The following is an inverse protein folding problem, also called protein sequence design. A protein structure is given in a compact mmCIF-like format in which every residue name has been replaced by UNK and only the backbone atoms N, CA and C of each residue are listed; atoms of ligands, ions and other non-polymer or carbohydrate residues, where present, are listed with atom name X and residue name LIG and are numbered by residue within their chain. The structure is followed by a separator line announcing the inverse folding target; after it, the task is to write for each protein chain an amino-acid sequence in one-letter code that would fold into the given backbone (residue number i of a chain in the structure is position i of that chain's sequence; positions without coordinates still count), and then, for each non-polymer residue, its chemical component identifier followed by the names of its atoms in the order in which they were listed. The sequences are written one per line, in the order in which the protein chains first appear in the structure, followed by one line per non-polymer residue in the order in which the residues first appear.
data_IF_138540049369
#
_entry.id   IF_138540049369
#
_cell.length_a   1.000
_cell.length_b   1.000
_cell.length_c   1.000
_cell.angle_alpha   90.00
_cell.angle_beta   90.00
_cell.angle_gamma   90.00
#
_symmetry.space_group_name_H-M   'P 1'
#
loop_
_entity.id
_entity.type
_entity.pdbx_description
1 polymer ?
#
# COMPACT_ATOMS: atom_id res chain seq x y z
N UNK A 1 38.09 -13.52 7.06
CA UNK A 1 38.46 -12.45 8.87
C UNK A 1 37.06 -13.00 9.37
N UNK A 2 37.34 -13.75 10.85
CA UNK A 2 36.40 -13.81 12.09
C UNK A 2 34.74 -12.67 11.71
N UNK A 3 34.27 -13.55 11.94
CA UNK A 3 32.06 -13.21 11.83
C UNK A 3 31.83 -11.95 12.78
N UNK A 4 32.80 -10.88 11.92
CA UNK A 4 32.97 -9.75 13.34
C UNK A 4 32.60 -8.38 12.52
N UNK A 5 31.38 -7.07 12.59
CA UNK A 5 31.38 -6.37 12.03
C UNK A 5 32.02 -5.48 13.20
N UNK A 6 33.03 -4.17 12.58
CA UNK A 6 33.75 -3.44 13.66
C UNK A 6 33.64 -1.82 13.18
N UNK A 7 33.32 -1.04 13.31
CA UNK A 7 33.42 0.68 13.25
C UNK A 7 34.24 1.07 13.52
N UNK A 8 35.30 1.93 12.92
CA UNK A 8 36.43 3.00 13.50
C UNK A 8 35.49 3.97 13.01
N UNK A 9 35.36 5.13 13.75
CA UNK A 9 34.69 6.69 14.04
C UNK A 9 35.63 7.74 14.68
N UNK A 10 35.39 8.66 14.54
CA UNK A 10 35.91 9.89 15.32
C UNK A 10 35.40 9.99 16.32
N UNK A 11 36.36 10.24 17.46
CA UNK A 11 35.35 10.96 19.03
C UNK A 11 35.18 12.62 18.13
N UNK A 12 34.10 12.52 19.05
CA UNK A 12 33.20 14.17 18.59
C UNK A 12 34.02 15.18 19.32
N UNK A 13 34.49 16.11 19.02
CA UNK A 13 35.32 16.96 20.16
C UNK A 13 34.30 18.00 21.11
N UNK A 14 34.96 17.93 22.05
CA UNK A 14 34.50 18.87 23.45
C UNK A 14 35.12 20.11 23.87
N UNK A 15 34.14 20.82 22.45
CA UNK A 15 34.86 22.68 22.48
C UNK A 15 35.42 22.98 21.14
N UNK A 16 35.55 23.98 20.97
CA UNK A 16 35.77 25.09 19.08
C UNK A 16 37.12 25.26 18.65
N UNK A 17 38.09 24.67 20.08
CA UNK A 17 39.71 25.29 19.40
C UNK A 17 40.23 23.91 19.76
N UNK A 18 40.27 22.73 19.21
CA UNK A 18 41.14 21.78 18.98
C UNK A 18 41.63 20.43 18.09
N UNK A 19 41.54 20.11 17.00
CA UNK A 19 41.47 18.95 16.04
C UNK A 19 41.03 17.66 16.70
N UNK A 20 40.02 16.70 16.53
CA UNK A 20 39.86 15.74 17.23
C UNK A 20 41.19 14.62 16.94
N UNK A 21 41.97 14.20 18.17
CA UNK A 21 43.04 13.33 17.47
C UNK A 21 43.05 11.40 17.77
N UNK A 22 41.21 11.28 18.30
CA UNK A 22 41.36 10.06 18.47
C UNK A 22 40.10 9.54 17.36
N UNK A 23 40.54 8.03 17.08
CA UNK A 23 39.65 7.51 16.39
C UNK A 23 39.06 6.07 17.50
N UNK A 24 37.57 6.12 17.48
CA UNK A 24 37.58 5.10 18.05
C UNK A 24 36.85 3.22 17.58
N UNK A 25 37.74 2.19 18.11
CA UNK A 25 37.03 1.29 17.44
C UNK A 25 36.10 0.33 18.02
N UNK A 26 34.65 -0.03 17.50
CA UNK A 26 33.92 -0.97 18.38
C UNK A 26 33.63 -1.95 17.54
N UNK A 27 33.41 -3.17 18.10
CA UNK A 27 32.92 -4.38 17.86
C UNK A 27 31.13 -4.02 17.75
N UNK A 28 30.60 -4.17 16.63
CA UNK A 28 29.47 -4.18 16.09
C UNK A 28 28.53 -5.48 16.09
N UNK A 29 28.66 -6.30 17.49
CA UNK A 29 28.11 -7.27 17.49
C UNK A 29 26.60 -7.58 17.01
N UNK A 30 25.80 -6.57 17.79
CA UNK A 30 24.41 -6.85 17.86
C UNK A 30 23.87 -6.27 16.61
N UNK A 31 24.14 -5.01 16.15
CA UNK A 31 24.36 -4.49 14.72
C UNK A 31 24.38 -5.75 13.21
N UNK A 32 25.43 -6.60 13.53
CA UNK A 32 25.79 -7.89 12.85
C UNK A 32 24.59 -8.74 13.05
N UNK A 33 24.03 -8.96 14.25
CA UNK A 33 22.99 -9.89 14.09
C UNK A 33 22.00 -9.25 13.82
N UNK A 34 21.52 -8.01 13.93
CA UNK A 34 20.59 -7.84 12.88
C UNK A 34 20.56 -7.51 11.29
N UNK A 35 21.63 -7.56 11.18
CA UNK A 35 21.79 -7.59 9.23
C UNK A 35 22.12 -8.89 8.93
N UNK A 36 22.24 -9.75 9.39
CA UNK A 36 22.08 -10.90 9.51
C UNK A 36 20.41 -11.87 9.90
N UNK A 37 19.61 -11.00 10.31
CA UNK A 37 18.22 -11.06 10.40
C UNK A 37 17.27 -10.55 9.48
N UNK A 38 17.77 -9.63 8.95
CA UNK A 38 17.48 -8.89 7.46
C UNK A 38 18.04 -9.56 6.05
N UNK A 39 19.02 -9.89 6.11
CA UNK A 39 19.66 -10.63 5.11
C UNK A 39 18.89 -12.31 5.28
N UNK A 40 18.53 -12.73 5.70
CA UNK A 40 17.75 -13.80 6.08
C UNK A 40 16.11 -14.05 6.14
N UNK A 41 15.20 -12.53 6.33
CA UNK A 41 14.19 -12.11 5.90
C UNK A 41 14.18 -11.60 4.38
N UNK A 42 14.85 -10.97 3.81
CA UNK A 42 14.92 -11.17 2.16
C UNK A 42 14.97 -12.16 1.32
N UNK A 43 16.09 -13.16 1.59
CA UNK A 43 15.97 -13.96 1.10
C UNK A 43 14.66 -14.73 1.20
N UNK A 44 13.96 -15.19 2.21
CA UNK A 44 12.45 -15.31 2.79
C UNK A 44 11.51 -14.76 1.32
N UNK A 45 11.55 -13.29 1.55
CA UNK A 45 11.05 -12.77 1.14
C UNK A 45 11.06 -13.09 -0.73
N UNK A 46 12.14 -12.91 -1.39
CA UNK A 46 12.61 -13.31 -2.54
C UNK A 46 12.15 -15.20 -3.09
N UNK A 47 12.34 -15.20 -2.16
CA UNK A 47 11.98 -16.94 -2.51
C UNK A 47 10.08 -17.02 -2.46
N UNK A 48 9.61 -16.62 -1.81
CA UNK A 48 7.89 -16.23 -1.72
C UNK A 48 7.89 -15.43 -3.44
N UNK A 49 8.24 -14.45 -3.15
CA UNK A 49 8.44 -13.79 -4.84
C UNK A 49 8.56 -14.47 -5.43
N UNK A 50 9.69 -15.28 -5.73
CA UNK A 50 9.89 -16.48 -6.76
C UNK A 50 8.59 -17.30 -7.13
N UNK A 51 8.05 -17.50 -6.20
CA UNK A 51 7.12 -19.18 -6.81
C UNK A 51 5.52 -17.65 -6.92
N UNK A 52 5.43 -16.84 -7.43
CA UNK A 52 4.48 -15.66 -7.91
C UNK A 52 5.05 -15.54 -9.18
N UNK A 53 6.16 -16.77 -9.96
CA UNK A 53 6.22 -16.50 -11.21
C UNK A 53 7.40 -17.89 -11.34
N UNK A 54 6.53 -19.00 -10.93
CA UNK A 54 7.42 -20.25 -10.96
C UNK A 54 7.67 -20.95 -12.59
N UNK A 55 9.06 -21.07 -12.70
CA UNK A 55 10.29 -21.89 -13.26
C UNK A 55 9.12 -23.00 -13.69
N UNK A 56 8.72 -23.18 -15.04
CA UNK A 56 8.04 -24.67 -15.39
C UNK A 56 9.20 -25.35 -15.60
N UNK A 57 9.36 -26.71 -14.67
CA UNK A 57 10.83 -27.45 -14.78
C UNK A 57 10.32 -28.26 -16.07
N UNK A 58 10.49 -28.55 -17.21
CA UNK A 58 10.64 -29.28 -18.47
C UNK A 58 9.31 -30.08 -18.43
N UNK A 59 8.29 -29.95 -18.34
CA UNK A 59 7.56 -30.97 -18.85
C UNK A 59 5.41 -30.50 -19.24
N UNK A 60 5.86 -29.46 -19.89
CA UNK A 60 4.78 -29.38 -20.82
C UNK A 60 4.83 -28.45 -21.85
N UNK A 61 5.21 -28.63 -22.91
CA UNK A 61 5.41 -28.03 -24.34
C UNK A 61 4.02 -27.87 -24.93
N UNK A 62 3.08 -26.99 -24.42
CA UNK A 62 2.41 -25.91 -25.02
C UNK A 62 1.81 -24.51 -24.22
N UNK A 63 2.16 -23.95 -24.34
CA UNK A 63 1.36 -22.42 -24.37
C UNK A 63 2.56 -21.56 -23.58
N UNK A 64 1.87 -20.38 -23.50
CA UNK A 64 2.93 -18.85 -23.36
C UNK A 64 3.10 -19.13 -21.79
N UNK A 65 3.29 -19.94 -21.41
CA UNK A 65 4.16 -20.43 -19.82
C UNK A 65 5.33 -20.39 -19.94
N UNK A 66 6.24 -20.47 -20.74
CA UNK A 66 7.65 -20.30 -20.41
C UNK A 66 7.97 -19.01 -20.44
N UNK A 67 7.46 -17.78 -20.22
CA UNK A 67 7.75 -16.59 -19.72
C UNK A 67 8.54 -16.43 -18.54
N UNK A 68 8.00 -16.86 -17.33
CA UNK A 68 8.29 -17.40 -16.30
C UNK A 68 10.13 -17.46 -16.05
N UNK A 69 10.09 -19.10 -16.63
CA UNK A 69 11.48 -19.40 -16.63
C UNK A 69 12.80 -18.87 -16.81
N UNK A 70 12.45 -17.25 -17.96
CA UNK A 70 13.73 -16.83 -18.59
C UNK A 70 13.53 -15.70 -17.66
N UNK A 71 12.30 -14.78 -16.79
CA UNK A 71 12.57 -13.94 -15.92
C UNK A 71 13.02 -13.56 -14.55
N UNK A 72 13.47 -13.35 -14.19
CA UNK A 72 14.66 -13.19 -12.69
C UNK A 72 13.78 -12.14 -12.10
N UNK A 73 12.36 -12.29 -11.47
CA UNK A 73 11.00 -11.42 -10.78
C UNK A 73 11.73 -10.87 -9.92
N UNK A 74 12.63 -11.26 -9.34
CA UNK A 74 12.84 -10.27 -8.07
C UNK A 74 14.46 -9.70 -8.32
N UNK A 75 14.97 -10.15 -9.43
CA UNK A 75 15.90 -8.37 -9.45
C UNK A 75 15.39 -7.63 -9.86
N UNK A 76 15.83 -6.72 -8.66
CA UNK A 76 15.45 -5.11 -8.60
C UNK A 76 14.23 -4.84 -8.11
N UNK A 77 13.65 -5.73 -6.97
CA UNK A 77 12.70 -5.64 -6.49
C UNK A 77 13.17 -4.80 -4.90
N UNK A 78 12.62 -4.32 -4.71
CA UNK A 78 13.14 -3.07 -3.45
C UNK A 78 11.72 -3.31 -1.96
N UNK A 79 10.91 -3.33 -2.62
CA UNK A 79 9.60 -3.51 -1.54
C UNK A 79 8.86 -4.12 -1.80
N UNK A 80 7.69 -4.45 -1.38
CA UNK A 80 6.46 -5.50 -1.27
C UNK A 80 5.80 -5.43 0.09
N UNK A 81 4.29 -4.87 -0.45
CA UNK A 81 3.65 -4.96 0.44
C UNK A 81 2.49 -6.18 0.21
N UNK A 82 1.84 -6.81 1.31
CA UNK A 82 1.38 -7.84 1.23
C UNK A 82 0.57 -8.13 2.39
N UNK A 83 0.80 -9.24 3.01
CA UNK A 83 -0.61 -9.61 4.31
C UNK A 83 -0.09 -8.97 5.59
N UNK A 84 1.25 -8.44 5.35
CA UNK A 84 1.60 -8.02 6.81
C UNK A 84 0.55 -6.29 7.49
N UNK A 85 -0.69 -6.32 7.54
CA UNK A 85 -0.87 -5.17 8.30
C UNK A 85 -0.86 -5.03 9.51
N UNK A 86 -1.47 -3.45 10.06
CA UNK A 86 -1.69 -3.42 11.85
C UNK A 86 -1.88 -2.07 11.42
N UNK A 87 -2.94 -1.81 12.29
CA UNK A 87 -3.92 -0.88 12.56
C UNK A 87 -3.82 0.54 10.83
N UNK A 88 -2.79 1.61 10.79
CA UNK A 88 -2.56 2.07 10.00
C UNK A 88 -1.50 2.02 9.00
N UNK A 89 -1.01 1.08 9.14
CA UNK A 89 0.07 0.65 8.87
C UNK A 89 0.37 -0.88 7.62
N UNK A 90 0.23 -0.69 6.89
CA UNK A 90 0.77 -1.38 5.44
C UNK A 90 2.38 -1.86 5.51
N UNK A 91 3.10 -2.83 6.29
CA UNK A 91 4.23 -2.98 6.68
C UNK A 91 5.14 -3.75 5.01
N UNK A 92 6.16 -3.33 5.03
CA UNK A 92 7.33 -3.72 3.77
C UNK A 92 7.29 -5.30 4.27
N UNK A 93 7.39 -6.04 3.65
CA UNK A 93 7.58 -7.37 3.60
C UNK A 93 9.63 -7.24 3.61
N UNK A 94 10.10 -6.49 3.20
CA UNK A 94 11.46 -6.52 2.98
C UNK A 94 12.06 -5.44 4.05
N UNK A 95 10.89 -4.95 5.06
CA UNK A 95 11.53 -4.27 6.04
C UNK A 95 12.15 -2.94 5.80
N UNK A 96 11.91 -2.40 4.44
CA UNK A 96 12.32 -1.11 4.24
C UNK A 96 11.47 -0.17 4.33
N UNK A 97 10.38 0.67 3.32
CA UNK A 97 9.63 1.43 4.13
C UNK A 97 7.88 1.00 3.62
N UNK A 98 7.63 1.63 4.94
CA UNK A 98 6.28 0.91 5.05
C UNK A 98 5.26 1.84 4.64
N UNK A 99 3.68 1.66 4.36
CA UNK A 99 2.53 2.52 3.27
C UNK A 99 1.86 2.80 4.70
N UNK A 100 1.13 3.93 4.87
CA UNK A 100 0.46 4.45 5.59
C UNK A 100 -0.53 4.30 4.76
N UNK A 101 -2.09 3.64 5.51
CA UNK A 101 -3.35 3.35 4.85
C UNK A 101 -4.39 4.22 5.62
N UNK A 102 -5.35 4.45 5.04
CA UNK A 102 -6.33 5.33 5.64
C UNK A 102 -7.40 4.85 5.29
N UNK A 103 -8.54 4.48 6.11
CA UNK A 103 -9.70 3.48 5.44
C UNK A 103 -9.40 2.25 4.90
N UNK A 104 -9.90 1.11 5.90
CA UNK A 104 -9.82 -0.18 5.20
C UNK A 104 -9.39 -0.90 6.51
N UNK A 105 -9.10 -2.53 6.06
CA UNK A 105 -8.49 -3.42 6.46
C UNK A 105 -7.67 -4.41 6.07
N UNK A 106 -6.47 -5.66 7.05
CA UNK A 106 -5.65 -6.27 6.29
C UNK A 106 -6.34 -7.32 5.64
N UNK A 107 -6.08 -7.90 4.52
CA UNK A 107 -5.91 -9.36 3.90
C UNK A 107 -5.57 -10.51 3.68
N UNK A 108 -5.24 -11.26 3.39
CA UNK A 108 -4.34 -12.66 3.49
C UNK A 108 -3.31 -11.55 2.87
N UNK A 109 -3.37 -11.24 1.57
CA UNK A 109 -2.20 -10.73 0.81
C UNK A 109 -2.22 -9.28 0.51
N UNK A 110 -2.88 -8.58 0.94
CA UNK A 110 -2.95 -7.14 0.86
C UNK A 110 -3.89 -6.16 1.80
N UNK A 111 -4.97 -5.31 1.58
CA UNK A 111 -5.44 -4.54 2.31
C UNK A 111 -6.90 -4.61 1.21
N UNK A 112 -8.38 -4.39 1.73
CA UNK A 112 -9.66 -3.74 1.81
C UNK A 112 -10.03 -2.51 1.78
N UNK A 113 -9.68 -1.46 1.05
CA UNK A 113 -10.15 0.22 1.10
C UNK A 113 -11.61 -0.07 1.53
N UNK A 114 -12.14 0.28 3.00
CA UNK A 114 -13.72 0.86 2.15
C UNK A 114 -14.21 2.32 2.84
N UNK A 115 -14.95 3.12 2.45
CA UNK A 115 -14.99 4.42 2.63
C UNK A 115 -14.52 5.36 1.88
N UNK A 116 -15.50 6.10 1.89
CA UNK A 116 -14.78 7.92 1.15
C UNK A 116 -13.36 8.07 1.40
N UNK A 117 -12.74 8.40 0.13
CA UNK A 117 -11.04 8.89 0.71
C UNK A 117 -10.32 7.59 0.78
N UNK A 118 -10.59 6.37 0.75
CA UNK A 118 -10.06 5.08 1.48
C UNK A 118 -8.54 4.55 0.61
N UNK A 119 -7.34 4.85 0.92
CA UNK A 119 -6.57 4.36 0.69
C UNK A 119 -5.05 4.18 1.01
N UNK A 120 -3.75 4.05 0.40
CA UNK A 120 -2.69 4.18 1.21
C UNK A 120 -1.73 5.02 0.11
N UNK A 121 -0.63 5.58 0.93
CA UNK A 121 0.23 6.40 0.72
C UNK A 121 1.62 5.78 1.13
N UNK A 122 2.63 5.34 -0.46
CA UNK A 122 3.92 5.02 0.47
C UNK A 122 5.03 5.71 -0.37
N UNK A 123 5.91 6.03 0.52
CA UNK A 123 6.20 7.70 0.72
C UNK A 123 7.64 7.39 0.03
N UNK A 124 8.04 8.67 -1.10
CA UNK A 124 9.46 8.56 -1.64
C UNK A 124 10.08 9.88 -1.26
N UNK A 125 9.63 10.67 -1.47
CA UNK A 125 10.00 12.16 -0.86
C UNK A 125 10.17 12.50 0.46
N UNK A 126 8.88 12.29 1.44
CA UNK A 126 8.78 12.56 1.99
C UNK A 126 8.63 11.44 3.04
N UNK A 127 9.83 10.66 2.92
CA UNK A 127 10.80 9.92 3.90
C UNK A 127 11.84 10.90 5.04
N UNK A 128 12.23 12.10 4.24
CA UNK A 128 12.84 13.28 5.02
C UNK A 128 14.40 13.09 4.56
N UNK A 129 15.08 13.43 5.31
CA UNK A 129 16.75 12.95 5.20
C UNK A 129 17.21 11.22 4.30
N UNK A 130 16.75 11.10 5.09
CA UNK A 130 16.71 9.22 4.36
C UNK A 130 16.15 8.78 3.36
N UNK A 131 16.23 9.19 2.08
CA UNK A 131 15.24 8.92 1.06
C UNK A 131 15.04 7.37 0.38
N UNK A 132 15.45 6.22 0.96
CA UNK A 132 15.52 4.96 0.35
C UNK A 132 15.24 4.62 -0.75
N UNK A 133 13.82 5.47 -1.41
CA UNK A 133 13.07 5.48 -2.66
C UNK A 133 13.10 6.28 -3.80
N UNK A 134 14.16 7.49 -3.44
CA UNK A 134 14.99 8.29 -4.05
C UNK A 134 15.46 7.88 -6.03
N UNK A 135 15.49 6.73 -6.15
CA UNK A 135 15.34 6.25 -7.32
C UNK A 135 14.63 6.09 -7.99
N UNK A 136 13.30 6.03 -7.38
CA UNK A 136 12.28 6.21 -8.19
C UNK A 136 12.07 7.78 -9.17
N UNK A 137 12.57 8.78 -8.28
CA UNK A 137 12.63 9.73 -9.45
C UNK A 137 13.50 9.46 -10.83
N UNK A 138 14.21 8.43 -11.09
CA UNK A 138 14.29 7.85 -12.14
C UNK A 138 14.21 6.72 -13.25
N UNK A 139 13.76 6.01 -12.50
CA UNK A 139 13.28 4.33 -12.79
C UNK A 139 12.61 3.73 -11.95
N UNK A 140 11.78 3.14 -12.43
CA UNK A 140 10.70 2.67 -11.16
C UNK A 140 9.65 1.60 -12.30
N UNK A 141 9.27 0.48 -11.89
CA UNK A 141 8.02 -0.38 -12.03
C UNK A 141 7.57 -0.29 -9.99
N UNK A 142 6.03 0.09 -10.44
CA UNK A 142 4.86 -0.08 -9.33
C UNK A 142 4.06 -1.12 -9.82
N UNK A 143 3.70 -2.36 -9.40
CA UNK A 143 2.75 -3.51 -10.00
C UNK A 143 1.69 -3.59 -8.81
N UNK A 144 0.66 -3.99 -8.91
CA UNK A 144 -0.44 -4.20 -7.70
C UNK A 144 -1.43 -5.28 -8.29
N UNK A 145 -2.07 -5.76 -7.76
CA UNK A 145 -3.28 -7.42 -7.90
C UNK A 145 -4.07 -6.23 -7.03
N UNK A 146 -5.62 -5.48 -7.76
CA UNK A 146 -6.79 -4.86 -7.75
C UNK A 146 -7.59 -5.80 -8.07
N UNK A 147 -9.01 -5.61 -7.55
CA UNK A 147 -10.56 -5.96 -7.42
C UNK A 147 -10.98 -5.05 -6.79
N UNK A 148 -12.42 -4.41 -7.96
CA UNK A 148 -12.83 -3.14 -7.74
C UNK A 148 -14.69 -3.73 -7.15
N UNK A 149 -14.87 -3.63 -6.14
CA UNK A 149 -16.23 -4.42 -6.01
C UNK A 149 -17.37 -3.90 -5.97
N UNK A 150 -17.97 -2.94 -6.45
CA UNK A 150 -18.90 -2.18 -6.96
C UNK A 150 -18.70 -1.09 -8.15
N UNK A 151 -20.00 -0.55 -8.24
CA UNK A 151 -19.62 0.05 -9.45
C UNK A 151 -19.83 1.65 -9.45
N UNK A 152 -18.95 2.98 -9.80
CA UNK A 152 -19.55 4.19 -9.52
C UNK A 152 -20.00 4.48 -10.10
N UNK A 153 -21.28 5.65 -9.21
CA UNK A 153 -22.20 6.12 -9.48
C UNK A 153 -22.11 7.46 -10.14
N UNK A 154 -21.15 8.14 -9.84
CA UNK A 154 -20.21 9.20 -10.30
C UNK A 154 -19.88 9.35 -11.39
N UNK A 155 -19.83 10.35 -12.74
CA UNK A 155 -18.91 10.58 -14.11
C UNK A 155 -17.84 10.98 -13.73
N UNK A 156 -17.28 11.21 -12.15
CA UNK A 156 -15.79 11.77 -12.38
C UNK A 156 -14.73 10.17 -12.34
N UNK A 157 -13.92 10.26 -13.35
CA UNK A 157 -12.87 9.33 -13.05
C UNK A 157 -12.37 8.59 -11.35
N UNK A 158 -12.40 7.52 -11.17
CA UNK A 158 -11.74 7.45 -9.62
C UNK A 158 -10.20 6.66 -10.01
N UNK A 159 -9.72 7.57 -9.45
CA UNK A 159 -8.08 7.29 -9.22
C UNK A 159 -8.29 5.80 -8.46
N UNK A 160 -7.73 4.94 -8.97
CA UNK A 160 -6.46 4.01 -8.66
C UNK A 160 -5.17 3.27 -7.89
N UNK A 161 -4.23 3.80 -9.01
CA UNK A 161 -3.15 3.93 -8.79
C UNK A 161 -2.35 4.55 -9.31
N UNK A 162 -1.46 5.60 -8.39
CA UNK A 162 -0.20 6.51 -9.40
C UNK A 162 0.70 7.24 -8.44
N UNK A 163 1.19 8.10 -8.96
CA UNK A 163 2.49 9.02 -8.47
C UNK A 163 2.05 9.98 -8.49
N UNK A 164 2.75 10.31 -7.35
CA UNK A 164 2.50 12.26 -6.65
C UNK A 164 3.58 12.97 -6.77
N UNK A 165 3.48 14.23 -6.99
CA UNK A 165 4.81 14.84 -7.01
C UNK A 165 4.50 15.76 -5.71
N UNK A 166 6.19 16.24 -5.36
CA UNK A 166 6.36 17.31 -4.14
C UNK A 166 5.89 18.64 -4.74
N UNK A 167 5.00 19.25 -5.13
CA UNK A 167 4.30 20.82 -4.87
C UNK A 167 3.54 20.77 -4.45
N UNK A 168 2.90 22.72 -4.33
CA UNK A 168 1.88 23.18 -3.47
C UNK A 168 0.78 23.61 -4.93
N UNK A 169 -0.13 23.21 -3.90
CA UNK A 169 -1.70 24.27 -4.15
C UNK A 169 -2.16 23.62 -5.56
N UNK A 170 -1.56 22.86 -6.58
CA UNK A 170 -1.87 22.83 -8.28
C UNK A 170 -1.36 20.97 -8.24
N UNK A 171 -2.26 20.18 -8.12
CA UNK A 171 -2.09 18.56 -8.53
C UNK A 171 -2.21 18.67 -10.05
N UNK A 172 -1.07 18.27 -10.60
CA UNK A 172 -1.66 16.95 -11.02
C UNK A 172 -0.40 16.20 -10.68
N UNK A 173 -0.87 15.03 -10.49
CA UNK A 173 -0.30 13.86 -10.21
C UNK A 173 0.60 13.31 -11.49
N UNK A 174 2.06 12.62 -11.39
CA UNK A 174 2.63 12.49 -12.65
C UNK A 174 2.07 11.71 -13.69
N UNK A 175 1.85 10.28 -13.03
CA UNK A 175 1.25 9.61 -14.16
C UNK A 175 0.26 8.41 -12.83
N UNK A 176 -0.77 8.20 -13.74
CA UNK A 176 -1.48 6.98 -13.04
C UNK A 176 -2.83 6.58 -13.96
N UNK A 177 -3.36 5.89 -12.92
CA UNK A 177 -4.27 4.87 -13.41
C UNK A 177 -6.12 5.23 -12.86
N UNK A 178 -6.79 5.28 -13.56
CA UNK A 178 -8.23 5.79 -13.26
C UNK A 178 -9.66 4.71 -13.80
N UNK A 179 -10.58 4.56 -13.16
CA UNK A 179 -11.63 4.04 -13.58
C UNK A 179 -13.24 4.35 -13.58
N UNK A 180 -13.91 4.29 -14.55
CA UNK A 180 -14.87 5.38 -14.52
C UNK A 180 -15.99 3.96 -14.52
N UNK A 181 -17.39 4.69 -14.44
CA UNK A 181 -18.68 3.85 -14.20
C UNK A 181 -18.76 3.56 -15.93
N UNK A 182 -18.78 4.06 -17.07
CA UNK A 182 -18.71 3.13 -17.91
C UNK A 182 -17.89 1.95 -18.00
N UNK A 183 -17.15 0.97 -17.06
CA UNK A 183 -16.37 -0.09 -17.23
C UNK A 183 -14.88 0.24 -17.45
N UNK A 184 -14.81 1.47 -17.77
CA UNK A 184 -13.21 1.97 -18.78
C UNK A 184 -12.07 2.42 -18.21
N UNK A 185 -10.82 1.87 -18.16
CA UNK A 185 -9.69 2.45 -17.44
C UNK A 185 -9.08 3.74 -18.54
N UNK A 186 -8.90 4.84 -17.66
CA UNK A 186 -8.50 5.72 -18.30
C UNK A 186 -6.94 6.15 -17.39
N UNK A 187 -5.80 6.62 -18.13
CA UNK A 187 -4.77 6.57 -17.59
C UNK A 187 -4.57 8.13 -17.67
N UNK A 188 -3.69 9.01 -16.92
CA UNK A 188 -3.88 10.24 -17.15
C UNK A 188 -2.01 10.33 -16.61
N UNK A 189 -1.51 11.30 -17.25
CA UNK A 189 0.05 11.62 -17.56
C UNK A 189 0.30 13.36 -17.73
N UNK A 190 1.27 13.55 -17.86
CA UNK A 190 1.67 14.69 -17.92
C UNK A 190 1.00 16.22 -17.69
N UNK A 191 1.68 17.17 -18.70
CA UNK A 191 1.07 18.68 -17.96
C UNK A 191 -0.28 19.27 -18.08
N UNK A 192 -1.11 18.35 -18.69
CA UNK A 192 -2.59 18.28 -19.62
C UNK A 192 -2.91 16.96 -19.89
N UNK A 193 -4.03 16.46 -19.12
CA UNK A 193 -5.04 15.47 -20.07
C UNK A 193 -4.21 14.67 -20.61
N UNK A 194 -3.69 13.56 -21.52
CA UNK A 194 -4.06 12.95 -21.97
C UNK A 194 -4.64 11.17 -21.30
N UNK A 195 -6.09 11.09 -21.68
CA UNK A 195 -6.71 10.38 -21.41
C UNK A 195 -6.88 9.46 -22.17
N UNK A 196 -5.74 8.61 -22.49
CA UNK A 196 -5.76 6.96 -23.14
C UNK A 196 -6.73 5.98 -22.95
N UNK A 197 -7.38 5.65 -23.51
CA UNK A 197 -8.16 4.25 -23.11
C UNK A 197 -7.55 3.03 -23.34
N UNK A 198 -8.22 2.02 -22.73
CA UNK A 198 -7.81 0.72 -22.76
C UNK A 198 -8.54 0.05 -23.60
N UNK A 199 -8.07 -1.02 -24.27
CA UNK A 199 -9.16 -1.53 -25.08
C UNK A 199 -10.21 -2.65 -24.43
N UNK A 200 -9.74 -3.44 -23.70
CA UNK A 200 -10.72 -3.72 -22.24
C UNK A 200 -11.32 -3.04 -21.63
N UNK A 201 -12.76 -3.31 -21.02
CA UNK A 201 -12.93 -2.41 -20.11
C UNK A 201 -12.47 -3.21 -18.56
N UNK A 202 -12.93 -2.77 -16.87
CA UNK A 202 -13.10 -3.78 -15.72
C UNK A 202 -14.47 -4.44 -15.60
N UNK A 203 -14.21 -5.26 -14.89
CA UNK A 203 -15.48 -5.76 -14.32
C UNK A 203 -15.45 -5.85 -13.07
N UNK A 204 -16.80 -5.81 -12.33
CA UNK A 204 -17.08 -6.05 -10.84
C UNK A 204 -16.58 -7.43 -10.37
N UNK A 205 -15.70 -7.03 -9.47
CA UNK A 205 -15.43 -8.47 -8.57
C UNK A 205 -14.32 -9.41 -9.29
N UNK A 206 -13.81 -8.34 -10.69
CA UNK A 206 -12.96 -8.95 -11.77
C UNK A 206 -11.55 -8.68 -11.15
N UNK A 207 -10.06 -9.57 -10.93
CA UNK A 207 -9.16 -9.49 -10.53
C UNK A 207 -8.18 -8.34 -11.38
N UNK A 208 -7.97 -7.90 -11.94
CA UNK A 208 -6.60 -7.33 -12.50
C UNK A 208 -5.25 -7.04 -12.25
N UNK A 209 -4.36 -6.90 -13.05
CA UNK A 209 -2.98 -6.64 -13.17
C UNK A 209 -2.78 -5.54 -13.40
N UNK A 210 -2.27 -4.35 -11.95
CA UNK A 210 -2.19 -3.08 -13.32
C UNK A 210 -0.58 -2.78 -12.57
N UNK A 211 -0.22 -1.93 -13.61
CA UNK A 211 1.57 -1.55 -13.39
C UNK A 211 1.60 -0.14 -13.96
N UNK A 212 2.65 0.98 -13.42
CA UNK A 212 2.97 1.69 -13.93
C UNK A 212 4.73 1.73 -13.73
N UNK A 213 4.91 2.38 -15.30
CA UNK A 213 6.69 1.90 -15.27
C UNK A 213 7.02 3.76 -15.84
N UNK A 214 8.07 3.72 -15.10
CA UNK A 214 8.87 5.21 -15.22
C UNK A 214 10.34 4.65 -15.68
N UNK A 215 10.50 5.30 -16.83
CA UNK A 215 12.15 5.45 -17.61
C UNK A 215 12.39 6.34 -17.61
N UNK A 216 13.83 6.29 -17.62
CA UNK A 216 14.43 7.54 -17.76
C UNK A 216 13.89 9.02 -17.53
N UNK A 217 13.42 8.94 -16.14
CA UNK A 217 12.82 10.39 -15.68
C UNK A 217 11.85 10.67 -16.39
N UNK A 218 11.11 10.31 -17.42
CA UNK A 218 10.29 11.30 -18.42
C UNK A 218 9.45 10.46 -18.82
N UNK A 219 9.44 9.09 -18.93
CA UNK A 219 8.81 8.19 -19.85
C UNK A 219 7.84 7.51 -19.18
N UNK A 220 6.98 7.46 -19.44
CA UNK A 220 5.69 6.91 -18.06
C UNK A 220 5.06 5.87 -19.14
N UNK A 221 4.82 4.69 -18.84
CA UNK A 221 4.02 3.77 -19.11
C UNK A 221 2.73 2.76 -18.05
N UNK A 222 1.53 2.84 -18.60
CA UNK A 222 0.70 2.03 -17.65
C UNK A 222 0.45 0.56 -18.45
N UNK A 223 0.29 -0.41 -17.37
CA UNK A 223 -0.53 -1.22 -18.25
C UNK A 223 -1.26 -2.34 -17.05
N UNK A 224 -2.12 -2.52 -18.07
CA UNK A 224 -3.25 -3.66 -17.41
C UNK A 224 -3.87 -5.10 -17.94
N UNK A 225 -3.27 -5.85 -17.01
CA UNK A 225 -3.41 -6.72 -17.36
C UNK A 225 -2.42 -7.65 -18.28
N UNK A 226 -1.15 -7.46 -18.64
CA UNK A 226 -0.15 -7.28 -19.08
C UNK A 226 -0.38 -6.36 -20.84
N UNK A 227 -0.44 -5.77 -20.66
CA UNK A 227 -1.27 -5.10 -22.01
C UNK A 227 -1.08 -3.32 -21.61
N UNK A 228 0.11 -2.95 -22.35
CA UNK A 228 0.40 -1.24 -22.36
C UNK A 228 -1.13 -0.73 -22.39
N UNK A 229 -1.37 0.36 -22.14
CA UNK A 229 -2.62 0.83 -22.13
C UNK A 229 -1.87 2.62 -23.15
N UNK A 230 -2.46 2.05 -24.10
CA UNK A 230 -2.31 3.27 -25.54
C UNK A 230 -0.76 2.49 -25.97
N UNK A 231 -0.39 2.36 -26.85
CA UNK A 231 0.41 1.95 -28.11
C UNK A 231 1.59 2.62 -27.87
N UNK A 232 2.63 3.43 -26.87
CA UNK A 232 3.91 4.60 -26.87
C UNK A 232 3.44 5.03 -25.20
N UNK A 233 4.92 5.14 -24.70
CA UNK A 233 5.04 5.98 -23.70
C UNK A 233 4.51 6.98 -23.56
N UNK A 234 4.03 7.56 -22.46
CA UNK A 234 4.02 8.76 -22.27
C UNK A 234 5.18 10.14 -22.08
N UNK A 235 5.10 10.77 -22.73
CA UNK A 235 6.10 11.81 -22.45
C UNK A 235 5.69 12.70 -21.25
N UNK A 236 6.47 12.98 -19.99
CA UNK A 236 6.42 13.34 -18.54
C UNK A 236 6.71 14.74 -18.63
N UNK A 237 6.87 15.53 -19.45
CA UNK A 237 7.44 17.10 -20.39
C UNK A 237 7.15 17.56 -18.37
N UNK A 238 8.29 18.50 -18.35
CA UNK A 238 8.08 19.64 -17.09
C UNK A 238 8.56 19.11 -15.64
N UNK A 239 9.13 17.71 -15.25
CA UNK A 239 9.54 17.19 -13.97
C UNK A 239 9.88 18.41 -13.31
N UNK A 240 10.55 19.32 -14.15
CA UNK A 240 11.18 20.54 -13.53
C UNK A 240 12.33 19.85 -12.13
N UNK A 241 12.56 20.31 -11.53
CA UNK A 241 13.21 19.75 -9.74
C UNK A 241 12.22 19.11 -8.87
N UNK A 242 10.95 18.82 -9.36
CA UNK A 242 9.96 18.23 -8.33
C UNK A 242 10.32 16.81 -7.97
N UNK A 243 10.23 16.45 -7.41
CA UNK A 243 10.46 15.25 -6.95
C UNK A 243 9.29 14.57 -6.58
N UNK A 244 9.63 13.15 -6.46
CA UNK A 244 8.20 12.07 -6.39
C UNK A 244 7.61 12.45 -4.82
N UNK A 245 6.72 12.24 -4.53
CA UNK A 245 6.53 12.64 -2.77
C UNK A 245 6.35 11.26 -2.51
N UNK A 246 5.21 10.91 -2.87
CA UNK A 246 4.90 9.19 -2.61
C UNK A 246 4.05 7.79 -4.03
N UNK A 247 3.94 7.18 -4.08
CA UNK A 247 2.76 6.73 -4.42
C UNK A 247 1.52 6.66 -3.97
N UNK A 248 0.21 6.57 -4.66
CA UNK A 248 -0.87 6.70 -3.99
C UNK A 248 -1.54 5.13 -4.52
N UNK A 249 -2.13 4.43 -3.57
CA UNK A 249 -3.39 3.40 -4.13
C UNK A 249 -4.83 3.58 -3.79
N UNK A 250 -5.39 3.50 -4.52
CA UNK A 250 -6.91 3.94 -3.86
C UNK A 250 -7.06 5.48 -4.22
N UNK A 251 -7.70 5.87 -2.97
CA UNK A 251 -7.58 7.44 -2.78
C UNK A 251 -6.33 8.53 -2.85
N UNK A 252 -6.19 9.39 -3.42
CA UNK A 252 -4.74 10.30 -3.77
C UNK A 252 -4.74 11.20 -2.58
N UNK A 253 -5.52 10.90 -1.39
CA UNK A 253 -5.20 11.85 -0.01
C UNK A 253 -6.04 13.70 0.03
N UNK A 254 -5.78 14.13 -1.06
CA UNK A 254 -6.23 15.02 -1.63
C UNK A 254 -7.57 15.97 -2.14
N UNK A 255 -8.18 14.84 -2.00
CA UNK A 255 -9.80 15.14 -2.37
C UNK A 255 -10.82 13.91 -2.14
N UNK A 256 -10.30 13.67 -0.45
CA UNK A 256 -11.04 12.68 0.30
C UNK A 256 -12.67 13.40 0.55
N UNK A 257 -12.96 14.23 -0.05
CA UNK A 257 -14.73 15.07 -0.08
C UNK A 257 -14.95 14.70 -1.05
N UNK A 258 -14.33 14.08 -2.39
CA UNK A 258 -15.27 14.16 -3.18
C UNK A 258 -15.43 12.31 -4.01
N UNK A 259 -14.63 11.61 -3.90
CA UNK A 259 -14.25 10.51 -4.16
C UNK A 259 -15.29 9.24 -3.33
N UNK A 260 -15.92 8.68 -4.42
CA UNK A 260 -17.11 8.05 -4.15
C UNK A 260 -16.43 6.55 -3.18
N UNK A 261 -17.43 6.12 -2.44
CA UNK A 261 -17.24 4.86 -1.79
C UNK A 261 -17.38 3.48 -2.55
N UNK A 262 -16.53 3.34 -3.46
CA UNK A 262 -16.55 2.26 -3.89
C UNK A 262 -15.05 0.97 -3.27
N UNK A 263 -15.73 -0.20 -2.96
CA UNK A 263 -14.81 -0.39 -1.95
C UNK A 263 -13.29 -1.09 -3.09
N UNK A 264 -12.52 -1.52 -2.73
CA UNK A 264 -10.97 -1.79 -2.97
C UNK A 264 -10.30 -2.32 -2.62
N UNK A 265 -10.00 -3.66 -3.39
CA UNK A 265 -9.37 -4.73 -2.70
C UNK A 265 -7.79 -4.78 -3.45
N UNK A 266 -6.92 -4.13 -2.84
CA UNK A 266 -5.42 -4.51 -3.94
C UNK A 266 -4.38 -5.32 -3.06
N UNK A 267 -4.22 -6.54 -3.89
CA UNK A 267 -2.97 -7.26 -2.91
C UNK A 267 -1.70 -7.14 -3.73
N UNK A 268 -0.68 -8.00 -3.12
CA UNK A 268 0.72 -8.20 -3.83
C UNK A 268 1.30 -6.64 -4.42
N UNK A 269 2.36 -5.61 -3.74
CA UNK A 269 1.96 -4.33 -4.35
C UNK A 269 3.58 -4.24 -4.42
N UNK A 270 3.99 -4.36 -5.62
CA UNK A 270 5.68 -4.86 -6.08
C UNK A 270 6.35 -3.10 -6.14
N UNK A 271 7.49 -2.80 -5.77
CA UNK A 271 8.01 -1.80 -6.30
C UNK A 271 9.38 -2.49 -6.54
N UNK A 272 9.62 -2.19 -8.32
CA UNK A 272 11.10 -2.10 -8.68
C UNK A 272 11.79 -0.78 -8.65
N UNK A 273 13.21 -0.79 -8.75
CA UNK A 273 14.13 0.07 -9.07
C UNK A 273 14.48 0.25 -10.50
N UNK A 274 14.12 -0.22 -11.33
CA UNK A 274 14.19 -0.45 -12.70
C UNK A 274 12.53 -0.97 -13.80
N UNK A 275 13.24 -0.13 -15.27
CA UNK A 275 11.60 -0.52 -15.40
C UNK A 275 11.63 -1.95 -15.81
N UNK A 276 10.49 -2.72 -15.99
CA UNK A 276 10.11 -4.01 -16.34
C UNK A 276 9.98 -3.83 -17.67
N UNK A 277 10.41 -4.74 -18.71
CA UNK A 277 9.91 -4.91 -20.15
C UNK A 277 8.51 -5.38 -20.15
N UNK A 278 8.14 -5.11 -21.45
CA UNK A 278 6.46 -6.21 -21.66
C UNK A 278 6.28 -7.62 -21.15
N UNK A 279 7.75 -8.53 -21.98
CA UNK A 279 7.58 -9.65 -21.24
C UNK A 279 7.77 -10.13 -20.23
N UNK A 280 8.42 -9.38 -19.06
CA UNK A 280 8.50 -8.75 -17.50
C UNK A 280 7.12 -8.75 -17.35
N UNK A 281 6.84 -7.96 -17.83
CA UNK A 281 5.18 -7.48 -17.01
C UNK A 281 4.12 -9.17 -17.42
N UNK A 282 4.21 -9.10 -18.46
CA UNK A 282 3.31 -10.55 -18.92
C UNK A 282 3.75 -11.07 -18.22
N UNK A 283 4.79 -11.97 -17.66
CA UNK A 283 4.92 -13.11 -16.67
C UNK A 283 4.40 -12.77 -15.22
N UNK A 284 4.53 -11.43 -15.20
CA UNK A 284 3.81 -11.12 -13.63
C UNK A 284 2.31 -11.76 -14.05
N UNK A 285 1.76 -11.11 -15.08
CA UNK A 285 0.32 -10.82 -15.11
C UNK A 285 -0.27 -12.22 -15.58
N UNK A 286 0.79 -13.07 -15.73
CA UNK A 286 0.20 -14.50 -16.08
C UNK A 286 -0.01 -15.53 -14.80
N UNK A 287 0.66 -14.93 -13.35
CA UNK A 287 0.76 -15.73 -12.44
C UNK A 287 -0.67 -14.73 -11.39
N UNK A 288 -0.41 -13.89 -11.77
CA UNK A 288 -1.73 -13.36 -11.03
C UNK A 288 -2.40 -13.64 -10.26
N UNK A 289 -2.68 -14.01 -8.54
CA UNK A 289 -3.21 -14.40 -7.69
C UNK A 289 -4.69 -14.11 -7.76
N UNK A 290 -5.57 -15.05 -8.30
CA UNK A 290 -7.22 -14.94 -8.37
C UNK A 290 -8.05 -13.98 -6.54
N UNK A 291 -8.22 -12.99 -6.99
CA UNK A 291 -9.03 -12.55 -5.11
C UNK A 291 -10.23 -12.57 -5.75
N UNK A 292 -10.82 -14.10 -4.54
CA UNK A 292 -12.14 -14.40 -4.11
C UNK A 292 -12.77 -13.54 -4.14
N UNK A 293 -14.40 -13.67 -5.24
CA UNK A 293 -15.05 -12.63 -5.16
C UNK A 293 -15.95 -13.05 -3.81
N UNK A 294 -16.38 -11.59 -2.91
CA UNK A 294 -16.63 -11.66 -1.93
C UNK A 294 -18.05 -12.09 -1.85
N UNK A 295 -18.22 -13.18 -1.49
CA UNK A 295 -19.75 -13.87 -1.81
C UNK A 295 -20.60 -12.97 -0.33
N UNK A 296 -21.61 -11.55 -0.42
CA UNK A 296 -22.36 -10.94 0.17
C UNK A 296 -23.02 -12.12 1.29
N UNK A 297 -22.41 -12.53 2.41
CA UNK A 297 -23.01 -13.36 3.27
C UNK A 297 -23.85 -12.44 4.08
N UNK A 298 -24.96 -12.10 3.28
CA UNK A 298 -25.85 -11.77 4.49
C UNK A 298 -25.83 -12.76 5.65
N UNK A 299 -25.53 -12.60 6.74
CA UNK A 299 -25.22 -13.15 8.23
C UNK A 299 -26.34 -11.46 8.85
N UNK A 300 -26.98 -11.51 8.34
CA UNK A 300 -28.30 -11.01 9.13
C UNK A 300 -27.93 -11.45 10.44
N UNK A 301 -27.06 -10.70 11.96
CA UNK A 301 -26.67 -10.85 12.81
C UNK A 301 -28.48 -10.67 13.37
N UNK A 302 -28.61 -12.07 13.62
CA UNK A 302 -30.16 -12.19 14.48
C UNK A 302 -29.93 -10.99 15.98
N UNK A 303 -31.30 -10.25 15.76
CA UNK A 303 -31.18 -9.60 17.07
C UNK A 303 -30.75 -10.05 18.65
N UNK A 304 -29.66 -10.22 18.88
CA UNK A 304 -29.59 -10.45 20.36
C UNK A 304 -30.45 -9.66 21.25
N UNK A 305 -31.24 -10.14 20.94
CA UNK A 305 -32.58 -10.07 22.12
C UNK A 305 -32.23 -9.42 23.45
N UNK A 306 -31.69 -8.15 24.37
CA UNK A 306 -31.65 -7.78 25.64
C UNK A 306 -32.75 -8.40 26.35
N UNK A 307 -32.59 -9.11 27.61
CA UNK A 307 -33.87 -9.38 28.43
C UNK A 307 -34.12 -7.47 28.84
N UNK A 308 -35.43 -7.43 28.70
CA UNK A 308 -36.24 -6.30 29.46
C UNK A 308 -35.75 -6.19 30.86
N UNK A 309 -34.98 -5.80 31.84
CA UNK A 309 -35.23 -5.63 33.47
C UNK A 309 -36.55 -4.40 33.64
N UNK A 310 -37.78 -5.00 33.98
CA UNK A 310 -38.72 -3.77 34.44
C UNK A 310 -38.81 -5.11 35.66
N UNK A 311 -38.86 -4.14 36.45
CA UNK A 311 -39.40 -4.22 38.11
C UNK A 311 -40.54 -4.59 38.62
N UNK A 312 -40.92 -4.36 39.87
CA UNK A 312 -42.18 -5.17 40.82
C UNK A 312 -43.55 -6.35 40.59
N UNK A 313 -43.52 -6.94 41.78
CA UNK A 313 -43.43 -6.67 43.31
C UNK A 313 -44.09 -7.84 43.65
N UNK A 314 -43.51 -8.29 45.01
CA UNK A 314 -44.21 -8.94 45.67
C UNK A 314 -43.99 -9.51 47.09
N UNK A 315 -43.58 -9.07 48.42
CA UNK A 315 -43.73 -9.33 49.83
C UNK A 315 -43.72 -10.45 50.60
N UNK A 316 -43.33 -9.89 51.69
CA UNK A 316 -43.20 -10.57 52.90
C UNK A 316 -42.12 -11.12 53.56
N UNK A 317 -41.49 -11.34 54.79
CA UNK A 317 -41.92 -10.58 55.96
C UNK A 317 -40.55 -10.51 57.11
N UNK A 318 -41.08 -9.46 58.19
CA UNK A 318 -40.78 -9.02 59.57
C UNK A 318 -39.45 -9.66 59.86
N UNK A 319 -38.93 -9.06 60.91
CA UNK A 319 -38.30 -7.50 61.32
C UNK A 319 -37.00 -7.66 62.97
N UNK A 320 -36.19 -6.66 62.65
CA UNK A 320 -35.47 -6.35 64.09
C UNK A 320 -34.57 -5.18 63.53
N UNK A 321 -34.85 -3.93 64.04
CA UNK A 321 -34.75 -3.20 65.06
C UNK A 321 -33.29 -2.55 65.61
N UNK A 322 -33.61 -0.97 65.53
CA UNK A 322 -32.24 -0.39 65.61
C UNK A 322 -32.37 1.21 64.78
N UNK A 323 -33.13 1.90 66.17
CA UNK A 323 -32.73 3.48 66.44
C UNK A 323 -31.63 4.39 65.54
N UNK A 324 -31.38 5.27 65.71
CA UNK A 324 -32.17 6.58 65.90
C UNK A 324 -32.01 8.10 65.01
N UNK A 325 -33.12 8.38 64.48
CA UNK A 325 -33.88 10.49 64.56
C UNK A 325 -32.85 10.87 64.03
N UNK A 326 -33.51 12.31 63.76
CA UNK A 326 -33.37 13.74 63.29
C UNK A 326 -33.37 13.63 62.27
N UNK A 327 -34.04 15.05 61.77
CA UNK A 327 -35.28 15.96 61.85
C UNK A 327 -34.67 17.54 60.77
N UNK A 328 -36.22 17.57 60.33
CA UNK A 328 -36.67 19.00 59.58
C UNK A 328 -35.51 19.71 58.59
N UNK A 329 -35.89 20.79 57.72
CA UNK A 329 -37.15 20.84 57.13
C UNK A 329 -36.61 22.07 56.27
N UNK A 330 -37.35 22.66 55.21
CA UNK A 330 -37.30 23.72 54.06
C UNK A 330 -36.94 23.82 53.37
N UNK A 331 -36.86 24.18 52.16
CA UNK A 331 -37.80 25.10 51.49
C UNK A 331 -37.03 26.83 51.13
N UNK A 332 -37.88 27.20 49.76
CA UNK A 332 -37.40 27.99 48.89
C UNK A 332 -36.27 28.48 48.17
N UNK A 333 -36.50 28.70 46.75
CA UNK A 333 -37.74 29.39 45.99
C UNK A 333 -36.98 30.54 45.93
N UNK A 334 -36.91 31.43 44.40
CA UNK A 334 -36.27 32.16 43.81
C UNK A 334 -35.59 31.65 42.48
#
# INVERSE_FOLDING_TARGET
KEDKLIALYEKKNVGESKPSPGMVSVVLTEELKRVKEVLATWKKVDERVSKLCPSLSAAQDTSTANACSAVNITAGLVGFLSGKFSDTTWRDEYLGVNATVKGGFGTENGVKFTGRGAGAEWPVGSQGENQLYHFANYNFTLVATVSIHGEPEEENPIPLIGVKMNEGNKNPGLLGLSYNKERQWQVWGGAGKTTKKHSSGWEPETTHQVAIVLQNGTQGSVYVDGQRVGGSPFDLKDKGSKEISHFFIGADGGNAGKQEDVPLTVTNVLLYNRPLNDNEITALNANKISIPKTVATRTSSAEVSRPKRSAENLTTGTPGEGTARHVVAHSDGG
#
